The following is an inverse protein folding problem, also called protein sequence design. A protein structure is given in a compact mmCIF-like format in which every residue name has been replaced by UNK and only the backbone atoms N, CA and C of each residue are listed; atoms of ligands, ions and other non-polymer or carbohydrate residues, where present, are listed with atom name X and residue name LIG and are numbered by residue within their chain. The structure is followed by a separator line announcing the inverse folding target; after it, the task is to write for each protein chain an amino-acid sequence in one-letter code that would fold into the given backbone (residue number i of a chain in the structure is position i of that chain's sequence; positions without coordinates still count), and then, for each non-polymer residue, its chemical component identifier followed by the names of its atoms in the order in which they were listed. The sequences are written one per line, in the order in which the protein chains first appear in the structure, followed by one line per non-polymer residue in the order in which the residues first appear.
data_IF_678369205120
#
_entry.id   IF_678369205120
#
_cell.length_a   1.000
_cell.length_b   1.000
_cell.length_c   1.000
_cell.angle_alpha   90.00
_cell.angle_beta   90.00
_cell.angle_gamma   90.00
#
_symmetry.space_group_name_H-M   'P 1'
#
loop_
_entity.id
_entity.type
_entity.pdbx_description
1 polymer ?
#
# COMPACT_ATOMS: atom_id res chain seq x y z
N UNK A 1 -16.82 -1.47 -13.94
CA UNK A 1 -15.77 -1.83 -13.71
C UNK A 1 -14.90 -0.17 -13.41
N UNK A 2 -14.05 0.02 -12.26
CA UNK A 2 -13.65 1.31 -12.45
C UNK A 2 -11.97 1.41 -12.09
N UNK A 3 -11.76 2.50 -12.97
CA UNK A 3 -10.70 3.01 -12.72
C UNK A 3 -9.81 4.29 -11.39
N UNK A 4 -8.86 3.99 -11.26
CA UNK A 4 -8.33 4.70 -10.10
C UNK A 4 -6.61 5.64 -10.54
N UNK A 5 -6.46 6.93 -9.93
CA UNK A 5 -5.72 7.10 -10.36
C UNK A 5 -4.27 6.30 -9.85
N UNK A 6 -3.11 6.64 -9.87
CA UNK A 6 -1.90 5.89 -8.88
C UNK A 6 -2.47 6.05 -7.35
N UNK A 7 -3.08 6.89 -6.65
CA UNK A 7 -2.71 7.90 -5.45
C UNK A 7 -4.26 7.04 -5.05
N UNK A 8 -5.26 6.82 -6.11
CA UNK A 8 -6.36 6.55 -5.42
C UNK A 8 -6.59 4.72 -5.61
N UNK A 9 -5.75 4.16 -6.32
CA UNK A 9 -5.03 3.08 -6.55
C UNK A 9 -4.54 1.88 -5.06
N UNK A 10 -3.65 3.36 -5.28
CA UNK A 10 -2.74 3.25 -3.69
C UNK A 10 -3.51 2.64 -2.39
N UNK A 11 -5.26 3.20 -2.21
CA UNK A 11 -5.79 3.20 -0.85
C UNK A 11 -6.69 2.14 -1.28
N UNK A 12 -7.05 1.42 -2.53
CA UNK A 12 -7.81 0.84 -2.59
C UNK A 12 -7.61 -0.83 -3.08
N UNK A 13 -6.16 -0.94 -3.35
CA UNK A 13 -5.57 -2.01 -3.92
C UNK A 13 -5.26 -2.82 -2.58
N UNK A 14 -5.70 -4.17 -2.32
CA UNK A 14 -5.73 -4.70 -1.25
C UNK A 14 -4.14 -6.22 -1.29
N UNK A 15 -3.88 -6.41 -0.42
CA UNK A 15 -2.87 -7.72 -0.21
C UNK A 15 -3.23 -8.60 -1.67
N UNK A 16 -2.27 -9.40 -1.81
CA UNK A 16 -2.73 -10.08 -2.91
C UNK A 16 -3.60 -9.40 -4.58
N UNK A 17 -3.78 -8.60 -4.61
CA UNK A 17 -4.21 -7.71 -5.69
C UNK A 17 -3.45 -7.61 -6.69
N UNK A 18 -3.71 -7.36 -7.92
CA UNK A 18 -3.26 -6.57 -9.15
C UNK A 18 -4.04 -5.94 -9.07
N UNK A 19 -3.09 -4.60 -9.94
CA UNK A 19 -3.43 -3.56 -10.75
C UNK A 19 -2.80 -3.74 -12.41
N UNK A 20 -3.50 -3.14 -13.41
CA UNK A 20 -3.02 -2.58 -14.18
C UNK A 20 -3.51 -1.53 -15.33
N UNK A 21 -2.49 -0.86 -15.75
CA UNK A 21 -2.78 0.70 -16.43
C UNK A 21 -3.13 -0.08 -18.39
N UNK A 22 -4.09 0.49 -19.17
CA UNK A 22 -4.19 0.44 -19.96
C UNK A 22 -3.16 0.12 -21.19
N UNK A 23 -2.17 0.58 -20.70
CA UNK A 23 -0.49 -0.23 -21.72
C UNK A 23 -0.14 -1.54 -21.23
N UNK A 24 -1.23 -1.71 -20.16
CA UNK A 24 -0.60 -3.63 -19.86
C UNK A 24 0.66 -3.50 -19.11
N UNK A 25 0.97 -2.20 -18.49
CA UNK A 25 1.94 -2.73 -17.09
C UNK A 25 0.90 -2.91 -16.00
N UNK A 26 1.90 -4.19 -15.05
CA UNK A 26 0.97 -4.83 -14.03
C UNK A 26 1.77 -4.49 -13.12
N UNK A 27 0.81 -4.11 -11.54
CA UNK A 27 1.63 -4.51 -10.49
C UNK A 27 1.15 -5.54 -9.34
N UNK A 28 1.42 -5.99 -8.35
CA UNK A 28 0.72 -7.07 -7.26
C UNK A 28 0.98 -6.32 -6.08
N UNK A 29 0.13 -6.18 -5.13
CA UNK A 29 -0.09 -5.70 -3.70
C UNK A 29 0.37 -6.61 -2.92
N UNK A 30 2.03 -6.98 -2.49
CA UNK A 30 2.50 -7.53 -1.30
C UNK A 30 2.54 -6.79 0.02
N UNK A 31 3.18 -8.00 1.22
CA UNK A 31 3.03 -7.21 2.15
C UNK A 31 4.37 -6.10 2.31
N UNK A 32 5.68 -6.37 1.54
CA UNK A 32 6.47 -5.70 1.36
C UNK A 32 6.29 -4.44 0.40
N UNK A 33 5.13 -4.26 -0.40
CA UNK A 33 5.07 -3.25 -1.11
C UNK A 33 4.13 -3.42 -2.30
N UNK A 34 4.15 -2.96 -3.41
CA UNK A 34 4.03 -2.81 -4.70
C UNK A 34 4.88 -3.76 -5.42
N UNK A 35 4.67 -4.78 -6.07
CA UNK A 35 5.83 -5.36 -7.03
C UNK A 35 5.23 -5.32 -8.41
N UNK A 36 6.40 -4.76 -9.52
CA UNK A 36 6.21 -4.96 -11.05
C UNK A 36 5.96 -6.40 -11.01
N UNK A 37 4.66 -6.72 -12.70
CA UNK A 37 4.67 -8.04 -12.84
C UNK A 37 4.76 -8.19 -14.27
N UNK A 38 6.16 -9.09 -15.06
CA UNK A 38 6.24 -9.03 -15.97
C UNK A 38 7.02 -7.66 -16.76
N UNK A 39 7.42 -7.83 -17.97
CA UNK A 39 8.52 -7.28 -18.90
C UNK A 39 9.90 -7.05 -17.85
N UNK A 40 10.89 -5.70 -18.25
CA UNK A 40 12.07 -5.89 -17.52
C UNK A 40 12.22 -5.60 -16.01
N UNK A 41 11.17 -5.57 -15.52
CA UNK A 41 10.73 -4.79 -13.83
C UNK A 41 10.47 -5.90 -13.27
N UNK A 42 10.35 -7.08 -13.92
CA UNK A 42 9.21 -7.94 -12.85
C UNK A 42 10.36 -8.62 -11.96
N UNK A 43 8.93 -8.33 -10.84
CA UNK A 43 9.89 -8.27 -9.37
C UNK A 43 10.50 -7.84 -8.60
N UNK A 44 10.55 -6.22 -9.56
CA UNK A 44 11.40 -5.60 -8.59
C UNK A 44 9.81 -4.26 -7.84
N UNK A 45 10.11 -4.03 -6.68
CA UNK A 45 9.48 -3.06 -6.17
C UNK A 45 9.71 -1.89 -6.68
N UNK A 46 8.29 -1.26 -6.71
CA UNK A 46 7.62 0.21 -7.38
C UNK A 46 7.93 1.42 -6.78
N UNK A 47 8.82 1.83 -7.26
CA UNK A 47 9.32 3.24 -7.25
C UNK A 47 8.23 4.31 -6.87
N UNK A 48 7.55 4.99 -6.05
CA UNK A 48 7.12 5.90 -6.79
C UNK A 48 7.31 7.08 -7.47
N UNK A 49 6.97 7.37 -8.66
CA UNK A 49 7.81 8.23 -9.74
C UNK A 49 6.34 8.90 -10.13
N UNK A 50 6.93 10.29 -10.52
CA UNK A 50 6.25 11.13 -10.97
C UNK A 50 4.57 10.85 -12.24
N UNK A 51 5.45 10.04 -12.80
CA UNK A 51 4.57 9.21 -14.33
C UNK A 51 3.97 8.28 -13.82
N UNK A 52 3.68 7.83 -12.81
CA UNK A 52 2.75 7.24 -12.00
C UNK A 52 1.78 7.79 -11.98
N UNK A 53 1.73 8.93 -11.79
CA UNK A 53 0.35 9.77 -11.12
C UNK A 53 -0.03 10.45 -11.94
N UNK A 54 -0.09 10.00 -13.52
CA UNK A 54 -0.47 10.61 -14.76
C UNK A 54 -1.20 8.67 -15.20
N UNK A 55 -1.17 7.94 -14.87
CA UNK A 55 -1.31 6.50 -15.23
C UNK A 55 -3.15 6.70 -14.21
N UNK A 56 -3.91 5.46 -15.16
CA UNK A 56 -4.55 4.82 -14.53
C UNK A 56 -4.97 3.90 -14.41
N UNK A 57 -5.30 3.35 -13.50
CA UNK A 57 -5.02 1.67 -12.87
C UNK A 57 -6.32 1.38 -12.64
N UNK A 58 -6.65 -0.35 -12.82
CA UNK A 58 -7.59 -1.26 -12.92
C UNK A 58 -7.41 -1.89 -12.13
N UNK A 59 -7.88 -2.32 -10.85
CA UNK A 59 -7.63 -3.67 -9.85
C UNK A 59 -8.72 -4.60 -10.32
N UNK A 60 -7.64 -5.62 -10.13
CA UNK A 60 -8.21 -6.88 -10.40
C UNK A 60 -7.36 -7.95 -9.27
N UNK A 61 -8.21 -9.08 -9.66
CA UNK A 61 -7.60 -10.61 -9.20
C UNK A 61 -7.75 -12.05 -9.99
N UNK A 62 -6.77 -12.34 -10.06
CA UNK A 62 -6.77 -13.64 -10.82
C UNK A 62 -6.14 -15.35 -9.97
N UNK A 63 -6.20 -15.93 -10.50
CA UNK A 63 -6.00 -17.14 -9.86
C UNK A 63 -4.54 -17.23 -9.07
N UNK A 64 -3.90 -16.35 -9.16
CA UNK A 64 -2.58 -16.38 -8.70
C UNK A 64 -2.92 -15.44 -7.31
N UNK A 65 -3.10 -14.62 -7.38
CA UNK A 65 -3.56 -13.30 -6.36
C UNK A 65 -4.98 -13.76 -5.26
N UNK A 66 -5.72 -14.81 -5.86
CA UNK A 66 -6.46 -15.41 -5.16
C UNK A 66 -5.47 -16.75 -3.97
N UNK A 67 -4.40 -17.33 -3.90
CA UNK A 67 -3.41 -17.94 -2.63
C UNK A 67 -2.80 -16.54 -1.96
N UNK A 68 -2.47 -15.72 -2.35
CA UNK A 68 -1.85 -14.31 -2.14
C UNK A 68 -2.63 -14.11 -1.27
N UNK A 69 -3.78 -13.91 -1.25
CA UNK A 69 -5.16 -13.06 -0.59
C UNK A 69 -5.83 -13.96 0.73
N UNK A 70 -5.39 -15.28 0.81
CA UNK A 70 -5.52 -16.24 1.87
C UNK A 70 -4.79 -15.42 2.89
N UNK A 71 -5.98 -15.04 4.21
CA UNK A 71 -5.39 -14.84 5.23
C UNK A 71 -4.73 -12.99 5.32
N UNK A 72 -5.15 -12.55 4.13
CA UNK A 72 -5.09 -11.04 4.16
C UNK A 72 -5.85 -9.78 5.01
N UNK A 73 -7.17 -10.50 5.81
CA UNK A 73 -7.78 -9.71 6.46
C UNK A 73 -7.43 -9.82 7.93
N UNK A 74 -6.50 -10.69 8.19
CA UNK A 74 -5.68 -10.97 9.37
C UNK A 74 -4.46 -9.82 9.68
N UNK A 75 -3.62 -10.09 8.44
CA UNK A 75 -2.31 -9.10 8.17
C UNK A 75 -2.35 -7.42 7.77
N UNK A 76 -3.88 -7.24 7.23
CA UNK A 76 -3.67 -5.93 7.23
C UNK A 76 -4.64 -5.41 8.09
N UNK A 77 -5.39 -5.92 9.24
CA UNK A 77 -5.86 -5.49 10.64
C UNK A 77 -4.75 -5.60 11.13
N UNK A 78 -3.62 -6.55 11.53
CA UNK A 78 -1.92 -6.42 12.07
C UNK A 78 -1.52 -5.19 11.64
N UNK A 79 -1.52 -4.96 10.43
CA UNK A 79 -0.87 -3.70 10.23
C UNK A 79 -1.28 -2.27 10.08
N UNK A 80 -3.41 -2.36 10.17
CA UNK A 80 -3.58 -1.25 11.10
C UNK A 80 -3.09 -1.12 12.61
N UNK A 81 -3.78 -2.34 13.34
CA UNK A 81 -2.89 -2.11 14.70
C UNK A 81 -1.45 -1.65 14.84
N UNK A 82 -0.50 -2.07 14.19
CA UNK A 82 0.60 -1.36 14.50
C UNK A 82 0.77 0.13 14.03
N UNK A 83 0.02 0.57 12.62
CA UNK A 83 0.14 1.74 12.69
C UNK A 83 -0.53 2.48 13.64
N UNK A 84 -1.91 2.48 14.16
CA UNK A 84 -2.02 3.35 15.03
C UNK A 84 -1.73 3.08 16.50
N UNK A 85 -0.98 2.14 16.59
CA UNK A 85 -0.20 2.06 18.42
C UNK A 85 1.46 3.11 17.91
N UNK A 86 1.64 3.14 16.74
CA UNK A 86 2.68 3.92 16.35
C UNK A 86 2.59 5.15 16.68
N UNK A 87 1.37 5.31 16.34
CA UNK A 87 0.64 7.13 16.35
C UNK A 87 0.20 7.50 17.51
N UNK A 88 -0.22 6.46 18.33
CA UNK A 88 -0.64 6.84 20.09
C UNK A 88 0.95 7.24 20.64
N UNK A 89 1.92 6.44 20.35
CA UNK A 89 3.31 6.44 21.00
C UNK A 89 3.77 7.91 20.84
N UNK A 90 3.48 8.08 19.56
CA UNK A 90 4.38 9.27 18.91
C UNK A 90 3.41 10.33 19.66
N UNK A 91 2.35 10.06 20.03
CA UNK A 91 1.30 11.32 20.47
C UNK A 91 1.55 11.66 22.05
N UNK A 92 2.02 10.36 22.64
CA UNK A 92 2.33 10.62 24.18
C UNK A 92 3.56 11.33 24.24
N UNK A 93 4.93 10.83 23.26
CA UNK A 93 5.93 11.60 23.59
C UNK A 93 6.06 13.18 23.17
N UNK A 94 5.13 13.63 21.86
CA UNK A 94 4.85 15.02 22.06
C UNK A 94 4.05 15.60 23.15
N UNK A 95 3.16 15.17 23.83
CA UNK A 95 2.40 15.31 24.95
C UNK A 95 3.56 15.47 26.37
N UNK A 96 4.40 14.74 26.36
CA UNK A 96 5.22 14.70 27.54
C UNK A 96 6.57 15.79 27.10
N UNK A 97 6.99 15.98 25.88
CA UNK A 97 7.72 17.10 25.25
C UNK A 97 6.83 18.45 26.24
N UNK A 98 6.05 18.40 25.74
CA UNK A 98 5.15 19.96 25.73
C UNK A 98 4.89 20.10 27.13
N UNK A 99 4.84 18.70 28.34
CA UNK A 99 4.58 19.16 29.99
C UNK A 99 6.14 19.53 30.30
N UNK A 100 7.49 19.05 30.13
CA UNK A 100 8.44 19.16 30.45
C UNK A 100 8.84 20.66 30.18
N UNK A 101 8.36 20.77 28.78
CA UNK A 101 8.30 22.66 28.33
C UNK A 101 7.67 23.63 29.14
N UNK A 102 6.84 23.44 29.81
CA UNK A 102 5.94 24.26 30.92
C UNK A 102 6.22 24.15 31.79
N UNK A 103 7.12 23.55 32.56
CA UNK A 103 7.84 23.20 34.06
C UNK A 103 9.12 23.56 33.92
N UNK A 104 9.97 23.96 32.83
CA UNK A 104 10.79 24.90 33.12
C UNK A 104 10.33 26.27 32.70
#
# INVERSE_FOLDING_TARGET
MEWYTFGQMLMHIRLGQKAATPDGRTVLRTSAGLLWQGGRLDGDLVQIKAYLFSDIWRIFEDEVSLKESRGRDIHEQKEREMLANQYEEQRWNELEIRKARRDD
#
